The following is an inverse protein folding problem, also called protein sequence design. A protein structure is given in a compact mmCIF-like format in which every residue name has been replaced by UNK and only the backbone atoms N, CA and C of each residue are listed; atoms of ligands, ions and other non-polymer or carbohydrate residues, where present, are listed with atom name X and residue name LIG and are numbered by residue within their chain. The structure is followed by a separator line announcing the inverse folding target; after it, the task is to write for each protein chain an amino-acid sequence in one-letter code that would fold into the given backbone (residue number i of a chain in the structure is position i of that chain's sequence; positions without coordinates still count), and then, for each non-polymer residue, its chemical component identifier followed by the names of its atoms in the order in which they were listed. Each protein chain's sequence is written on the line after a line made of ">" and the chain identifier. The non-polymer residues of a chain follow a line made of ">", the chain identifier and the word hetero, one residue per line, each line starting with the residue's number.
data_IF_482255945290
#
_entry.id   IF_482255945290
#
_cell.length_a   1.000
_cell.length_b   1.000
_cell.length_c   1.000
_cell.angle_alpha   90.00
_cell.angle_beta   90.00
_cell.angle_gamma   90.00
#
_symmetry.space_group_name_H-M   'P 1'
#
loop_
_entity.id
_entity.type
_entity.pdbx_description
1 polymer ?
#
# COMPACT_ATOMS: atom_id res chain seq x y z
N UNK A 1 -27.92 -2.61 -5.30
CA UNK A 1 -27.26 -3.19 -6.78
C UNK A 1 -27.72 -4.09 -6.98
N UNK A 2 -27.46 -5.36 -6.12
CA UNK A 2 -27.60 -6.86 -6.54
C UNK A 2 -29.03 -7.15 -6.43
N UNK A 3 -29.65 -6.25 -5.27
CA UNK A 3 -31.00 -7.15 -4.67
C UNK A 3 -32.26 -6.44 -5.73
N UNK A 4 -31.59 -5.61 -6.13
CA UNK A 4 -32.30 -4.86 -7.15
C UNK A 4 -32.25 -5.48 -9.33
N UNK A 5 -31.29 -6.36 -9.34
CA UNK A 5 -31.27 -6.85 -10.47
C UNK A 5 -30.66 -5.78 -11.08
N UNK A 6 -29.33 -4.93 -10.63
CA UNK A 6 -28.63 -4.11 -11.52
C UNK A 6 -27.16 -4.41 -11.69
N UNK A 7 -26.50 -5.69 -10.75
CA UNK A 7 -25.24 -6.10 -10.94
C UNK A 7 -25.39 -7.98 -10.23
N UNK A 8 -25.10 -8.34 -10.74
CA UNK A 8 -24.57 -9.96 -10.86
C UNK A 8 -23.67 -10.57 -10.23
N UNK A 9 -22.50 -9.53 -9.48
CA UNK A 9 -21.22 -9.47 -8.64
C UNK A 9 -20.99 -8.26 -7.80
N UNK A 10 -21.12 -8.86 -6.95
CA UNK A 10 -20.36 -6.92 -5.93
C UNK A 10 -19.08 -7.95 -5.74
N UNK A 11 -18.30 -7.04 -5.99
CA UNK A 11 -16.20 -7.18 -5.93
C UNK A 11 -15.87 -5.59 -4.87
N UNK A 12 -16.19 -5.88 -3.98
CA UNK A 12 -16.02 -4.82 -3.21
C UNK A 12 -15.57 -4.87 -1.52
N UNK A 13 -14.44 -5.32 -1.77
CA UNK A 13 -13.79 -6.27 -0.34
C UNK A 13 -14.64 -6.08 0.71
N UNK A 14 -15.67 -7.52 0.53
CA UNK A 14 -16.93 -7.42 2.10
C UNK A 14 -16.24 -9.15 2.48
N UNK A 15 -16.56 -8.51 3.97
CA UNK A 15 -15.85 -9.17 5.07
C UNK A 15 -17.08 -10.36 4.72
N UNK A 16 -16.96 -11.61 4.71
CA UNK A 16 -17.86 -12.91 5.04
C UNK A 16 -18.47 -12.60 6.34
N UNK A 17 -19.93 -12.52 6.54
CA UNK A 17 -20.47 -12.73 7.74
C UNK A 17 -22.13 -13.53 7.84
N UNK A 18 -21.86 -14.32 8.76
CA UNK A 18 -23.41 -15.26 8.97
C UNK A 18 -24.79 -14.37 8.46
N UNK A 19 -24.68 -12.87 8.68
CA UNK A 19 -26.17 -12.23 7.98
C UNK A 19 -26.04 -12.07 6.62
N UNK A 20 -25.12 -11.71 5.97
CA UNK A 20 -24.79 -11.50 4.42
C UNK A 20 -24.76 -12.79 3.73
N UNK A 21 -24.49 -13.91 4.43
CA UNK A 21 -24.95 -15.23 3.54
C UNK A 21 -25.92 -16.08 3.86
N UNK A 22 -27.40 -15.40 4.16
CA UNK A 22 -28.40 -15.52 4.44
C UNK A 22 -29.22 -14.72 3.00
N UNK A 23 -28.60 -13.91 2.54
CA UNK A 23 -29.28 -13.23 1.32
C UNK A 23 -28.08 -13.12 0.22
N UNK A 24 -27.19 -13.48 -0.13
CA UNK A 24 -26.07 -13.95 -1.00
C UNK A 24 -24.96 -14.97 -1.15
N UNK A 25 -24.78 -15.05 -1.83
CA UNK A 25 -24.18 -16.62 -1.95
C UNK A 25 -22.28 -16.25 -1.76
N UNK A 26 -21.62 -16.57 -0.99
CA UNK A 26 -20.30 -16.41 -1.33
C UNK A 26 -19.43 -16.68 -2.07
N UNK A 27 -18.59 -15.83 -2.75
CA UNK A 27 -17.46 -16.56 -3.85
C UNK A 27 -16.32 -17.16 -2.82
N UNK A 28 -15.46 -17.36 -3.60
CA UNK A 28 -13.81 -17.50 -2.93
C UNK A 28 -13.33 -16.28 -1.83
N UNK A 29 -12.77 -16.82 -0.96
CA UNK A 29 -12.21 -16.48 -0.14
C UNK A 29 -10.38 -15.95 -0.58
N UNK A 30 -10.03 -14.36 -0.57
CA UNK A 30 -9.17 -13.67 -1.48
C UNK A 30 -8.14 -13.06 -0.80
N UNK A 31 -8.35 -12.80 0.51
CA UNK A 31 -7.32 -12.30 1.73
C UNK A 31 -8.81 -12.17 3.12
N UNK A 32 -7.75 -12.02 4.09
CA UNK A 32 -8.15 -11.92 5.47
C UNK A 32 -8.56 -10.33 6.18
N UNK A 33 -9.53 -10.18 6.55
CA UNK A 33 -9.02 -8.48 7.87
C UNK A 33 -9.56 -8.46 9.30
N UNK A 34 -8.70 -8.32 9.65
CA UNK A 34 -9.19 -8.06 11.21
C UNK A 34 -10.03 -6.27 11.62
N UNK A 35 -11.18 -6.48 11.91
CA UNK A 35 -11.76 -5.07 12.45
C UNK A 35 -10.77 -4.20 13.79
N UNK A 36 -10.26 -3.08 13.58
CA UNK A 36 -9.39 -2.92 14.57
C UNK A 36 -9.68 -1.44 15.14
N UNK A 37 -9.54 -1.06 16.10
CA UNK A 37 -10.18 0.30 16.57
C UNK A 37 -8.71 1.09 16.72
N UNK A 38 -8.94 2.45 16.09
CA UNK A 38 -7.59 3.35 15.98
C UNK A 38 -7.64 5.18 17.15
N UNK A 39 -6.72 5.05 16.95
CA UNK A 39 -6.32 6.33 17.88
C UNK A 39 -5.24 7.27 17.33
N UNK A 40 -4.90 8.32 17.82
CA UNK A 40 -3.90 9.36 17.85
C UNK A 40 -2.54 9.02 18.66
N UNK A 41 -1.38 9.25 18.13
CA UNK A 41 -0.33 8.93 18.97
C UNK A 41 -0.23 9.85 19.65
N UNK A 42 -0.20 10.13 20.96
CA UNK A 42 0.04 10.73 22.27
C UNK A 42 -1.32 10.90 22.70
N UNK A 43 -2.04 10.72 22.31
CA UNK A 43 -3.45 10.91 23.20
C UNK A 43 -3.88 8.89 23.86
N UNK A 44 -4.80 9.60 24.63
CA UNK A 44 -4.89 8.26 25.56
C UNK A 44 -5.39 6.80 24.24
N UNK A 45 -4.20 5.71 24.90
CA UNK A 45 -4.44 4.35 24.19
C UNK A 45 -5.88 3.56 25.28
N UNK A 46 -6.85 3.16 24.84
CA UNK A 46 -7.86 2.06 25.67
C UNK A 46 -7.00 0.95 25.56
N UNK A 47 -7.01 0.28 26.60
CA UNK A 47 -6.91 -1.05 27.19
C UNK A 47 -7.80 -2.28 26.70
N UNK A 48 -9.39 -1.69 26.66
CA UNK A 48 -10.65 -2.34 26.11
C UNK A 48 -11.68 -1.41 25.82
N UNK A 49 -12.66 -2.00 25.28
CA UNK A 49 -14.09 -1.67 24.85
C UNK A 49 -14.68 -1.05 26.19
N UNK A 50 -14.58 -1.81 27.14
CA UNK A 50 -15.97 -1.37 28.26
C UNK A 50 -16.23 0.15 28.51
N UNK A 51 -15.22 0.72 28.60
CA UNK A 51 -15.55 2.17 29.21
C UNK A 51 -15.58 3.42 28.02
N UNK A 52 -15.86 2.99 26.92
CA UNK A 52 -16.04 4.11 25.18
C UNK A 52 -17.38 4.51 25.57
N UNK A 53 -17.53 5.08 25.24
CA UNK A 53 -18.59 6.10 25.07
C UNK A 53 -18.99 6.70 23.64
N UNK A 54 -20.23 7.01 23.82
CA UNK A 54 -20.76 7.34 22.14
C UNK A 54 -20.24 8.49 21.79
N UNK A 55 -19.47 9.43 23.23
CA UNK A 55 -18.79 10.74 22.38
C UNK A 55 -17.45 10.81 21.92
N UNK A 56 -16.69 9.21 22.43
CA UNK A 56 -15.55 9.09 22.18
C UNK A 56 -15.41 7.95 20.89
N UNK A 57 -16.26 7.02 20.74
CA UNK A 57 -16.26 6.45 19.43
C UNK A 57 -17.44 6.59 18.37
N UNK A 58 -16.98 6.54 17.40
CA UNK A 58 -17.57 6.89 16.26
C UNK A 58 -17.28 5.89 15.13
N UNK A 59 -18.35 5.28 14.30
CA UNK A 59 -17.95 4.53 13.09
C UNK A 59 -18.75 4.53 12.13
N UNK A 60 -18.27 4.37 10.86
CA UNK A 60 -18.77 4.27 9.86
C UNK A 60 -20.11 3.83 9.25
N UNK A 61 -21.15 4.03 8.74
CA UNK A 61 -21.97 3.28 8.37
C UNK A 61 -21.67 1.62 7.53
N UNK A 62 -21.91 0.52 8.80
CA UNK A 62 -21.56 -1.05 8.15
C UNK A 62 -22.05 -1.54 8.70
N UNK A 63 -23.31 -2.70 8.65
CA UNK A 63 -23.79 -3.79 9.36
C UNK A 63 -23.15 -4.78 9.72
N UNK A 64 -21.40 -4.86 9.06
CA UNK A 64 -20.22 -5.24 9.78
C UNK A 64 -19.52 -5.15 11.32
N UNK A 65 -19.37 -3.74 11.15
CA UNK A 65 -19.21 -3.38 12.58
C UNK A 65 -19.66 -2.81 13.90
N UNK A 66 -21.23 -2.63 13.26
CA UNK A 66 -22.13 -2.25 14.05
C UNK A 66 -22.38 -3.75 14.76
N UNK A 67 -23.05 -4.64 13.86
CA UNK A 67 -23.18 -6.10 14.34
C UNK A 67 -22.47 -6.46 15.24
N UNK A 68 -21.08 -6.17 15.12
CA UNK A 68 -19.90 -7.02 15.75
C UNK A 68 -19.64 -5.89 17.45
N UNK A 69 -20.17 -4.86 17.44
CA UNK A 69 -20.15 -3.84 18.45
C UNK A 69 -21.25 -3.90 19.37
N UNK A 70 -22.58 -4.53 18.64
CA UNK A 70 -24.10 -5.23 19.44
C UNK A 70 -23.94 -6.43 20.14
N UNK A 71 -22.75 -7.18 19.36
CA UNK A 71 -22.20 -8.63 20.01
C UNK A 71 -21.97 -8.62 21.52
N UNK A 72 -20.75 -7.86 20.71
CA UNK A 72 -19.63 -7.34 22.28
C UNK A 72 -19.98 -6.72 23.29
N UNK A 73 -21.16 -5.47 23.05
CA UNK A 73 -22.22 -4.95 23.88
C UNK A 73 -22.78 -6.00 24.97
N UNK A 74 -23.69 -6.85 24.11
CA UNK A 74 -24.20 -7.71 24.50
C UNK A 74 -23.97 -9.30 25.59
N UNK A 75 -22.24 -9.48 24.85
CA UNK A 75 -21.95 -10.41 25.36
C UNK A 75 -20.65 -10.24 26.58
N UNK A 76 -20.37 -8.87 26.47
CA UNK A 76 -18.72 -8.47 26.99
C UNK A 76 -19.05 -7.50 27.94
N UNK A 77 -19.33 -6.33 26.93
CA UNK A 77 -19.10 -4.75 27.68
C UNK A 77 -20.75 -4.34 27.26
N UNK A 78 -21.52 -4.31 28.41
CA UNK A 78 -22.72 -3.80 28.64
C UNK A 78 -22.79 -2.11 28.12
N UNK A 79 -21.86 -1.77 28.89
CA UNK A 79 -21.70 -0.39 28.86
C UNK A 79 -20.77 0.65 27.65
N UNK A 80 -20.75 -0.21 26.61
CA UNK A 80 -20.21 0.10 25.92
C UNK A 80 -21.14 1.02 24.53
N UNK A 81 -20.83 2.26 24.18
CA UNK A 81 -21.83 2.71 23.05
C UNK A 81 -21.16 4.02 22.39
N UNK A 82 -21.78 3.82 21.01
CA UNK A 82 -20.95 4.39 20.26
C UNK A 82 -21.72 5.19 19.22
N UNK A 83 -21.34 6.29 18.59
CA UNK A 83 -21.94 7.17 17.46
C UNK A 83 -21.75 6.38 15.91
N UNK A 84 -22.80 5.86 14.77
CA UNK A 84 -22.27 6.20 13.49
C UNK A 84 -22.62 7.36 12.82
N UNK A 85 -21.69 7.68 11.80
CA UNK A 85 -21.76 8.60 11.09
C UNK A 85 -22.35 8.40 9.59
N UNK A 86 -23.42 8.50 9.50
CA UNK A 86 -24.04 8.03 7.74
C UNK A 86 -23.67 8.84 6.73
N UNK A 87 -22.78 9.85 7.31
CA UNK A 87 -22.19 10.65 5.65
C UNK A 87 -20.36 10.26 5.62
N UNK A 88 -20.28 9.81 6.35
CA UNK A 88 -18.06 9.29 6.37
C UNK A 88 -18.15 8.24 6.33
N UNK A 89 -17.42 7.73 5.23
CA UNK A 89 -16.59 6.29 5.20
C UNK A 89 -15.50 5.98 6.43
N UNK A 90 -15.24 4.92 6.71
CA UNK A 90 -13.95 5.19 7.57
C UNK A 90 -12.39 5.14 7.41
N UNK A 91 -12.14 5.59 6.18
CA UNK A 91 -11.06 6.76 6.24
C UNK A 91 -11.15 8.10 6.37
N UNK A 92 -12.36 8.87 6.22
CA UNK A 92 -12.81 10.04 6.70
C UNK A 92 -12.62 10.37 8.44
N UNK A 93 -13.11 9.20 8.82
CA UNK A 93 -13.13 9.20 9.81
C UNK A 93 -11.63 8.67 10.61
N UNK A 94 -10.80 8.07 10.23
CA UNK A 94 -9.65 8.15 10.53
C UNK A 94 -9.03 9.41 10.18
N UNK A 95 -9.08 10.05 8.93
CA UNK A 95 -8.64 11.73 9.06
C UNK A 95 -9.18 12.62 10.34
N UNK A 96 -10.33 12.64 10.90
CA UNK A 96 -11.12 13.25 11.93
C UNK A 96 -10.28 12.34 13.46
N UNK A 97 -10.08 11.64 13.43
CA UNK A 97 -9.26 10.99 14.31
C UNK A 97 -7.73 11.78 14.23
N UNK A 98 -7.13 12.18 13.22
CA UNK A 98 -5.63 12.55 13.26
C UNK A 98 -5.64 14.02 13.13
N UNK A 99 -6.88 14.50 13.30
CA UNK A 99 -7.36 16.04 13.20
C UNK A 99 -7.39 16.43 14.48
N UNK A 100 -7.96 15.43 15.54
CA UNK A 100 -8.49 15.66 16.48
C UNK A 100 -9.75 15.99 17.03
N UNK A 101 -10.66 15.67 15.93
CA UNK A 101 -12.17 15.73 15.76
C UNK A 101 -13.16 14.69 16.44
N UNK A 102 -12.23 13.37 16.59
CA UNK A 102 -12.53 12.37 17.24
C UNK A 102 -11.75 11.75 18.04
N UNK A 103 -11.78 11.06 19.00
CA UNK A 103 -10.90 9.86 19.55
C UNK A 103 -10.35 8.84 19.16
N UNK A 104 -11.89 8.27 18.88
CA UNK A 104 -11.28 6.35 18.40
C UNK A 104 -12.40 6.42 17.24
N UNK A 105 -11.69 5.68 16.33
CA UNK A 105 -12.69 4.89 15.23
C UNK A 105 -12.10 3.45 15.00
N UNK A 106 -13.01 2.86 14.33
CA UNK A 106 -12.74 1.39 13.86
C UNK A 106 -13.12 1.57 12.45
N UNK A 107 -11.70 0.68 12.09
CA UNK A 107 -11.57 -0.07 10.07
C UNK A 107 -11.24 -1.10 10.16
N UNK A 108 -10.86 -1.45 9.19
CA UNK A 108 -10.10 -2.83 8.52
C UNK A 108 -8.72 -2.69 8.70
N UNK A 109 -8.09 -4.05 8.82
CA UNK A 109 -6.89 -3.84 8.68
C UNK A 109 -5.90 -3.11 8.00
N UNK A 110 -6.41 -3.45 6.64
CA UNK A 110 -5.77 -3.10 5.14
C UNK A 110 -6.01 -2.08 4.89
N UNK A 111 -7.01 -1.25 5.04
CA UNK A 111 -7.75 0.12 5.11
C UNK A 111 -6.44 0.65 6.50
N UNK A 112 -6.29 0.58 7.70
CA UNK A 112 -5.55 1.27 8.36
C UNK A 112 -4.00 0.89 7.99
N UNK A 113 -3.80 0.15 7.19
CA UNK A 113 -2.27 -0.13 6.94
C UNK A 113 -1.85 0.62 6.00
N UNK A 114 -2.98 1.16 4.83
CA UNK A 114 -2.61 1.61 3.66
C UNK A 114 -2.97 3.38 4.18
N UNK A 115 -3.45 3.66 5.17
CA UNK A 115 -3.82 4.49 5.68
C UNK A 115 -2.22 5.50 6.78
N UNK A 116 -1.86 4.47 7.09
CA UNK A 116 -0.68 4.73 8.40
C UNK A 116 0.58 4.89 6.93
N UNK A 117 0.74 4.67 5.98
CA UNK A 117 1.47 5.00 5.09
C UNK A 117 2.31 6.26 5.03
N UNK A 118 1.05 7.10 5.00
CA UNK A 118 1.10 8.95 4.72
C UNK A 118 0.46 9.27 6.13
N UNK A 119 -0.43 8.37 6.75
CA UNK A 119 -0.66 9.12 8.36
C UNK A 119 0.04 8.60 9.62
N UNK A 120 1.28 8.24 9.86
CA UNK A 120 2.24 7.61 10.97
C UNK A 120 1.83 7.71 12.22
N UNK A 121 0.81 9.32 12.43
CA UNK A 121 -0.11 9.51 13.77
C UNK A 121 -0.76 8.73 14.49
N UNK A 122 -1.55 7.47 13.18
CA UNK A 122 -2.68 6.97 13.30
C UNK A 122 -1.98 5.53 13.87
N UNK A 123 -2.90 4.86 15.38
CA UNK A 123 -2.44 3.73 15.94
C UNK A 123 -3.23 3.00 16.27
N UNK A 124 -3.11 1.45 16.11
CA UNK A 124 -4.18 0.34 16.49
C UNK A 124 -3.79 0.01 18.14
N UNK A 125 -4.92 0.46 18.83
CA UNK A 125 -4.79 0.49 20.08
C UNK A 125 -5.54 -1.42 20.13
N UNK A 126 -6.72 -1.69 19.79
CA UNK A 126 -7.27 -2.91 20.11
C UNK A 126 -7.26 -3.43 18.41
N UNK A 127 -7.30 -4.58 18.56
CA UNK A 127 -8.49 -5.91 17.60
C UNK A 127 -9.63 -5.69 18.28
N UNK A 128 -10.49 -5.85 16.99
CA UNK A 128 -12.35 -6.06 17.55
C UNK A 128 -12.70 -7.01 17.00
N UNK A 129 -12.32 -7.73 16.29
CA UNK A 129 -12.39 -9.13 16.02
C UNK A 129 -11.38 -9.90 15.34
N UNK A 130 -11.46 -11.54 15.10
CA UNK A 130 -10.38 -11.78 14.98
C UNK A 130 -10.30 -11.97 13.20
N UNK A 131 -9.56 -12.34 12.81
CA UNK A 131 -9.34 -12.44 11.00
C UNK A 131 -10.90 -12.76 10.47
N UNK A 132 -11.30 -12.04 9.80
CA UNK A 132 -12.48 -11.95 8.67
C UNK A 132 -12.00 -12.30 7.61
N UNK A 133 -12.76 -13.36 6.47
CA UNK A 133 -12.33 -13.47 5.00
C UNK A 133 -13.58 -12.64 4.42
N UNK A 134 -12.27 -12.19 3.51
CA UNK A 134 -13.17 -11.07 2.48
C UNK A 134 -13.16 -11.71 0.98
N UNK A 135 -14.74 -11.70 0.48
CA UNK A 135 -15.32 -12.25 -0.44
C UNK A 135 -16.15 -11.60 -1.34
N UNK A 136 -16.28 -11.96 -3.04
CA UNK A 136 -17.53 -11.42 -3.60
C UNK A 136 -18.74 -12.25 -3.01
N UNK A 137 -19.30 -11.79 -3.85
CA UNK A 137 -20.66 -12.03 -3.56
C UNK A 137 -21.79 -12.28 -4.75
N UNK A 138 -22.74 -13.28 -4.68
CA UNK A 138 -23.74 -12.76 -6.00
C UNK A 138 -24.88 -13.23 -5.13
N UNK A 139 -25.86 -12.79 -6.40
CA UNK A 139 -27.76 -13.44 -5.61
C UNK A 139 -27.54 -14.84 -5.40
N UNK A 140 -28.21 -15.29 -4.20
CA UNK A 140 -28.58 -16.52 -3.58
C UNK A 140 -29.50 -17.43 -4.55
N UNK A 141 -30.10 -16.64 -5.46
CA UNK A 141 -31.28 -17.21 -6.36
C UNK A 141 -30.98 -17.54 -8.01
N UNK A 142 -28.96 -17.08 -8.13
CA UNK A 142 -28.59 -17.19 -9.19
C UNK A 142 -28.22 -18.52 -9.59
N UNK A 143 -28.30 -18.73 -10.53
CA UNK A 143 -27.49 -20.12 -11.61
C UNK A 143 -26.58 -20.41 -11.32
N UNK A 144 -26.30 -21.75 -10.63
CA UNK A 144 -24.56 -21.76 -10.29
C UNK A 144 -23.28 -21.57 -10.69
N UNK A 145 -23.83 -21.16 -12.10
CA UNK A 145 -22.55 -20.99 -13.40
C UNK A 145 -21.78 -20.00 -13.05
N UNK A 146 -22.22 -19.42 -12.73
CA UNK A 146 -21.34 -17.38 -11.95
C UNK A 146 -20.56 -18.16 -11.04
N UNK A 147 -20.93 -19.26 -9.78
CA UNK A 147 -20.59 -19.76 -8.81
C UNK A 147 -19.23 -20.65 -8.86
N UNK A 148 -19.58 -21.30 -9.94
CA UNK A 148 -18.59 -22.50 -10.66
C UNK A 148 -17.53 -21.57 -11.48
N UNK A 149 -17.90 -20.40 -12.53
CA UNK A 149 -16.91 -19.73 -13.18
C UNK A 149 -15.88 -19.06 -11.64
N UNK A 150 -16.27 -18.60 -11.09
CA UNK A 150 -15.81 -17.88 -9.82
C UNK A 150 -14.59 -18.69 -9.43
N UNK A 151 -15.27 -20.11 -8.92
CA UNK A 151 -14.52 -21.11 -8.25
C UNK A 151 -12.90 -21.11 -9.31
N UNK A 152 -13.71 -21.67 -10.54
CA UNK A 152 -12.80 -21.88 -11.37
C UNK A 152 -11.54 -20.99 -11.37
N UNK A 153 -11.96 -19.12 -11.85
CA UNK A 153 -11.13 -18.44 -11.88
C UNK A 153 -10.14 -18.11 -10.81
N UNK A 154 -10.42 -18.26 -9.30
CA UNK A 154 -9.80 -18.07 -8.65
C UNK A 154 -8.94 -19.10 -7.98
N UNK A 155 -9.22 -20.59 -8.20
CA UNK A 155 -8.39 -21.55 -8.18
C UNK A 155 -6.98 -21.40 -9.04
N UNK A 156 -7.75 -20.94 -10.83
CA UNK A 156 -6.37 -20.79 -11.71
C UNK A 156 -5.62 -19.17 -11.12
N UNK A 157 -5.76 -18.50 -10.40
CA UNK A 157 -5.35 -17.30 -10.15
C UNK A 157 -4.13 -17.72 -9.00
N UNK A 158 -4.78 -18.96 -8.33
CA UNK A 158 -4.25 -18.95 -7.18
C UNK A 158 -2.52 -19.92 -7.20
N UNK A 159 -3.51 -21.27 -8.26
CA UNK A 159 -2.16 -22.24 -9.17
C UNK A 159 -0.85 -21.45 -9.84
N UNK A 160 -1.88 -20.39 -10.59
CA UNK A 160 -0.21 -19.40 -11.20
C UNK A 160 0.53 -18.38 -10.36
N UNK A 161 -0.20 -18.67 -9.21
CA UNK A 161 0.59 -17.21 -8.28
C UNK A 161 -0.17 -16.08 -8.50
N UNK A 162 -0.74 -15.59 -9.66
CA UNK A 162 -0.87 -14.33 -9.85
C UNK A 162 -2.35 -13.65 -8.46
N UNK A 163 -2.54 -14.11 -7.88
CA UNK A 163 -3.43 -14.16 -6.31
C UNK A 163 -2.51 -13.55 -5.40
N UNK A 164 -1.11 -14.17 -5.50
CA UNK A 164 -0.14 -13.88 -4.49
C UNK A 164 0.25 -12.27 -5.13
N UNK A 165 0.41 -12.50 -6.33
CA UNK A 165 1.34 -10.87 -6.95
C UNK A 165 0.12 -10.11 -6.89
N UNK A 166 -0.63 -9.82 -6.92
CA UNK A 166 -1.83 -8.70 -6.91
C UNK A 166 -2.21 -8.52 -4.89
N UNK A 167 -2.17 -9.57 -4.40
CA UNK A 167 -2.21 -9.22 -3.30
C UNK A 167 -0.61 -8.33 -2.96
N UNK A 168 0.79 -9.05 -2.95
CA UNK A 168 1.83 -8.40 -3.22
C UNK A 168 1.92 -6.50 -3.75
N UNK A 169 1.40 -6.47 -4.51
CA UNK A 169 1.75 -5.61 -5.48
C UNK A 169 0.78 -4.30 -4.55
N UNK A 170 -0.06 -4.35 -3.94
CA UNK A 170 -1.71 -3.52 -3.55
C UNK A 170 -1.42 -3.27 -1.93
N UNK A 171 -0.80 -4.47 -1.39
CA UNK A 171 -1.12 -4.46 -0.09
C UNK A 171 0.42 -5.27 0.88
N UNK A 172 1.50 -5.61 -0.07
CA UNK A 172 2.60 -6.38 0.17
C UNK A 172 3.64 -5.55 1.41
N UNK A 173 3.28 -4.02 1.47
CA UNK A 173 4.39 -3.37 2.06
C UNK A 173 3.94 -2.82 2.99
N UNK A 174 2.94 -3.71 3.63
CA UNK A 174 2.27 -2.99 5.33
C UNK A 174 3.22 -3.31 6.88
N UNK A 175 4.26 -4.45 6.23
CA UNK A 175 4.71 -4.82 7.38
C UNK A 175 6.20 -4.26 7.84
N UNK A 176 6.82 -4.04 6.17
CA UNK A 176 8.20 -2.87 6.35
C UNK A 176 8.20 -1.72 6.92
N UNK A 177 6.87 -0.82 7.35
CA UNK A 177 6.79 0.39 8.09
C UNK A 177 7.40 1.09 8.94
N UNK A 178 8.38 1.57 8.59
CA UNK A 178 9.59 2.81 9.52
C UNK A 178 8.49 3.59 10.00
N UNK A 179 8.05 4.18 10.93
CA UNK A 179 7.27 5.17 11.52
C UNK A 179 8.29 6.58 11.54
N UNK A 180 9.58 6.09 12.20
CA UNK A 180 10.85 7.39 12.08
C UNK A 180 10.68 8.06 10.90
N UNK A 181 10.86 7.28 10.09
CA UNK A 181 11.32 7.67 8.71
C UNK A 181 10.33 8.37 7.70
N UNK A 182 8.73 7.68 8.68
CA UNK A 182 8.17 8.31 7.03
C UNK A 182 8.07 9.85 7.90
N UNK A 183 7.68 9.76 9.22
CA UNK A 183 7.72 11.14 9.32
C UNK A 183 8.46 11.86 8.87
N UNK A 184 10.02 11.99 8.97
CA UNK A 184 11.37 12.70 8.53
C UNK A 184 11.01 12.85 7.35
N UNK A 185 10.58 11.96 6.58
CA UNK A 185 9.72 12.12 4.74
C UNK A 185 9.10 12.98 4.74
N UNK A 186 7.89 12.80 5.69
CA UNK A 186 6.73 14.10 5.46
C UNK A 186 7.02 15.88 5.75
N UNK A 187 7.87 15.50 6.57
CA UNK A 187 8.66 17.21 6.96
C UNK A 187 9.79 17.73 6.17
N UNK A 188 10.29 16.42 5.40
CA UNK A 188 10.85 17.05 4.50
C UNK A 188 10.53 17.14 3.30
N UNK A 189 9.09 16.91 2.83
CA UNK A 189 8.44 16.76 1.88
C UNK A 189 7.60 18.64 2.19
N UNK A 190 7.36 19.06 3.09
CA UNK A 190 6.87 20.11 3.30
C UNK A 190 7.96 21.58 3.22
N UNK A 191 9.51 20.93 4.10
CA UNK A 191 10.17 22.26 3.80
C UNK A 191 10.99 21.82 2.66
N UNK A 192 11.45 21.10 2.30
CA UNK A 192 11.95 20.84 0.80
C UNK A 192 12.19 20.62 -0.39
N UNK A 193 11.19 19.70 -0.58
CA UNK A 193 10.35 19.37 -1.82
C UNK A 193 10.01 20.48 -2.84
N UNK A 194 9.48 21.82 -1.96
CA UNK A 194 8.67 22.51 -3.02
C UNK A 194 9.98 23.88 -3.61
N UNK A 195 11.35 23.83 -3.40
CA UNK A 195 12.34 24.48 -3.55
C UNK A 195 12.70 23.30 -4.69
N UNK A 196 12.74 22.20 -4.99
CA UNK A 196 13.38 21.12 -5.33
C UNK A 196 12.70 20.75 -6.84
N UNK A 197 11.01 20.68 -6.28
CA UNK A 197 10.14 20.15 -7.59
C UNK A 197 10.23 20.69 -8.33
N UNK A 198 10.57 21.70 -8.87
CA UNK A 198 10.75 22.41 -10.32
C UNK A 198 11.95 22.11 -11.28
N UNK A 199 12.69 21.52 -10.73
CA UNK A 199 13.88 20.47 -11.37
C UNK A 199 13.24 19.11 -11.69
N UNK A 200 12.77 18.56 -10.41
CA UNK A 200 12.19 16.98 -11.11
C UNK A 200 10.99 17.26 -12.17
N UNK A 201 10.22 18.45 -11.93
CA UNK A 201 9.25 18.86 -13.20
C UNK A 201 10.40 18.93 -14.79
N UNK A 202 11.14 19.23 -14.02
CA UNK A 202 11.95 19.77 -15.69
C UNK A 202 12.71 19.09 -16.62
N UNK A 203 12.97 17.35 -15.82
CA UNK A 203 13.95 16.90 -16.16
C UNK A 203 13.03 15.23 -16.25
N UNK A 204 11.44 15.35 -16.03
CA UNK A 204 10.58 14.09 -15.60
C UNK A 204 10.56 13.40 -17.35
N UNK A 205 10.31 14.35 -17.99
CA UNK A 205 10.09 14.03 -19.35
C UNK A 205 8.55 13.21 -19.14
N UNK A 206 8.53 11.43 -19.71
CA UNK A 206 7.97 10.98 -19.74
C UNK A 206 7.52 9.94 -18.29
N UNK A 207 8.58 10.06 -17.23
CA UNK A 207 8.48 9.75 -15.95
C UNK A 207 7.92 10.99 -15.20
N UNK A 208 6.80 10.03 -14.77
CA UNK A 208 6.39 11.06 -13.22
C UNK A 208 7.68 11.65 -11.96
N UNK A 209 7.40 12.59 -12.21
CA UNK A 209 8.29 14.03 -11.66
C UNK A 209 8.69 12.98 -9.71
N UNK A 210 7.58 12.94 -9.75
CA UNK A 210 6.79 12.37 -8.24
C UNK A 210 7.60 10.94 -7.69
N UNK A 211 8.29 9.68 -9.01
CA UNK A 211 8.75 8.85 -8.37
C UNK A 211 10.44 9.48 -8.68
N UNK A 212 10.91 10.43 -9.47
CA UNK A 212 12.27 10.96 -9.49
C UNK A 212 12.43 11.56 -8.08
N UNK A 213 11.46 12.17 -7.41
CA UNK A 213 11.76 12.94 -6.11
C UNK A 213 11.84 11.68 -5.17
N UNK A 214 11.16 10.59 -5.10
CA UNK A 214 10.58 9.33 -4.14
C UNK A 214 12.11 9.17 -4.37
N UNK A 215 12.80 8.73 -5.52
CA UNK A 215 14.56 7.94 -5.98
C UNK A 215 15.62 8.83 -5.02
N UNK A 216 15.61 10.09 -5.84
CA UNK A 216 16.36 11.25 -5.15
C UNK A 216 16.76 11.37 -3.32
N UNK A 217 15.23 11.28 -2.87
CA UNK A 217 14.98 10.70 -1.32
C UNK A 217 15.73 9.65 -0.60
N UNK A 218 15.37 8.61 -1.63
CA UNK A 218 16.18 7.25 -0.85
C UNK A 218 17.47 7.40 -1.23
N UNK A 219 18.09 7.70 -1.95
CA UNK A 219 19.05 7.63 -2.43
C UNK A 219 20.14 8.86 -1.55
N UNK A 220 19.58 9.83 -0.65
CA UNK A 220 20.22 11.67 -0.47
C UNK A 220 19.77 12.06 0.51
N UNK A 221 18.37 11.72 0.98
CA UNK A 221 17.34 12.50 1.27
C UNK A 221 17.11 13.86 0.79
N UNK A 222 17.13 13.98 -0.37
CA UNK A 222 17.27 15.20 -0.84
C UNK A 222 18.48 16.10 -0.59
N UNK A 223 19.72 15.17 0.14
CA UNK A 223 20.88 16.68 0.45
C UNK A 223 21.76 16.40 -0.80
N UNK A 224 21.91 17.45 -1.73
CA UNK A 224 22.84 17.56 -3.05
C UNK A 224 24.44 17.27 -2.45
N UNK A 225 24.49 17.72 -1.42
CA UNK A 225 26.06 17.75 -0.99
C UNK A 225 26.54 16.17 -0.35
N UNK A 226 25.38 15.25 -0.55
CA UNK A 226 25.48 13.73 0.02
C UNK A 226 26.19 12.97 -0.42
N UNK A 227 27.62 12.14 0.18
CA UNK A 227 28.59 11.35 0.09
C UNK A 227 28.41 10.42 0.87
N UNK A 228 29.35 9.27 0.08
CA UNK A 228 28.76 8.19 0.78
C UNK A 228 30.22 7.56 0.71
N UNK A 229 30.65 6.45 1.65
CA UNK A 229 32.20 5.78 2.07
C UNK A 229 32.14 5.32 0.53
N UNK A 230 31.63 4.70 -0.27
CA UNK A 230 31.94 4.05 -1.68
C UNK A 230 32.34 5.70 -2.76
N UNK A 231 32.05 6.56 -2.34
CA UNK A 231 32.41 7.69 -2.67
C UNK A 231 31.63 8.16 -4.24
N UNK A 232 29.78 7.41 -3.96
CA UNK A 232 28.99 8.07 -4.13
C UNK A 232 28.58 9.49 -4.18
N UNK A 233 27.80 10.41 -4.95
CA UNK A 233 27.72 11.60 -4.45
C UNK A 233 26.13 12.19 -5.35
N UNK A 234 25.89 13.18 -4.65
CA UNK A 234 24.83 14.02 -4.92
C UNK A 234 23.40 13.78 -4.46
N UNK A 235 22.33 14.55 -5.42
CA UNK A 235 20.88 14.23 -4.73
C UNK A 235 20.61 12.46 -5.10
N UNK A 236 20.94 12.52 -6.27
CA UNK A 236 20.96 11.12 -6.81
C UNK A 236 21.91 10.34 -6.63
N UNK A 237 23.27 10.28 -6.02
CA UNK A 237 23.71 9.35 -5.48
C UNK A 237 24.69 8.62 -6.84
N UNK A 238 25.08 9.47 -7.84
CA UNK A 238 25.76 9.23 -9.02
C UNK A 238 27.16 8.30 -8.66
N UNK A 239 27.58 7.52 -9.25
CA UNK A 239 28.99 6.77 -9.18
C UNK A 239 29.66 8.40 -10.50
N UNK A 240 31.29 8.62 -9.65
CA UNK A 240 32.20 8.86 -10.60
C UNK A 240 32.00 8.43 -12.20
N UNK A 241 32.01 7.03 -12.62
CA UNK A 241 32.23 6.40 -13.56
C UNK A 241 30.66 6.88 -14.51
N UNK A 242 29.59 6.55 -13.94
CA UNK A 242 28.40 7.06 -13.88
C UNK A 242 28.01 8.43 -14.77
N UNK A 243 28.63 9.68 -13.61
CA UNK A 243 28.43 10.91 -14.04
C UNK A 243 29.56 10.80 -14.81
N UNK A 244 30.72 10.36 -15.30
CA UNK A 244 31.37 10.67 -16.37
C UNK A 244 30.89 10.54 -17.55
N UNK A 245 30.10 9.18 -17.89
CA UNK A 245 29.69 8.68 -19.24
C UNK A 245 28.02 9.49 -19.45
N UNK A 246 27.61 10.54 -18.46
CA UNK A 246 26.50 10.93 -19.11
C UNK A 246 26.86 12.56 -19.10
N UNK A 247 28.13 12.71 -19.04
CA UNK A 247 28.46 14.18 -19.21
C UNK A 247 28.25 14.97 -18.14
N UNK A 248 27.98 14.77 -16.61
CA UNK A 248 28.47 15.32 -15.17
C UNK A 248 29.14 15.62 -15.09
N UNK A 249 29.53 17.03 -15.11
CA UNK A 249 30.59 17.70 -14.32
C UNK A 249 30.93 18.15 -12.72
N UNK A 250 29.76 17.90 -11.91
CA UNK A 250 29.61 18.21 -10.99
C UNK A 250 28.70 17.24 -10.26
N UNK A 251 28.83 16.36 -9.78
CA UNK A 251 27.72 15.70 -9.56
C UNK A 251 27.02 16.15 -7.55
N UNK A 252 27.12 17.16 -7.11
CA UNK A 252 27.09 17.61 -6.12
C UNK A 252 25.98 18.89 -6.74
N UNK A 253 26.09 19.69 -7.52
CA UNK A 253 25.19 20.36 -8.56
C UNK A 253 23.76 19.20 -8.68
N UNK A 254 22.93 20.03 -7.86
CA UNK A 254 21.52 19.63 -7.74
C UNK A 254 20.84 19.31 -9.12
N UNK A 255 20.99 20.58 -9.75
CA UNK A 255 20.19 19.70 -11.02
C UNK A 255 20.72 19.11 -12.17
N UNK A 256 22.40 19.03 -12.15
CA UNK A 256 23.23 18.17 -13.06
C UNK A 256 22.76 16.50 -12.32
N UNK A 257 22.96 16.68 -10.84
CA UNK A 257 22.41 15.43 -10.65
C UNK A 257 21.50 14.51 -10.82
N UNK A 258 20.44 15.35 -10.25
CA UNK A 258 19.18 15.00 -11.38
C UNK A 258 18.62 14.55 -12.58
N UNK A 259 18.97 15.66 -13.17
CA UNK A 259 19.52 15.09 -14.69
C UNK A 259 20.53 13.93 -15.59
N UNK A 260 21.53 13.85 -14.73
CA UNK A 260 22.16 12.44 -14.63
C UNK A 260 21.65 11.30 -14.27
N UNK A 261 20.70 11.78 -13.19
CA UNK A 261 19.85 10.41 -12.38
C UNK A 261 19.14 9.92 -13.36
N UNK A 262 18.38 10.72 -13.93
CA UNK A 262 16.74 10.51 -14.99
C UNK A 262 17.38 10.00 -16.24
N UNK A 263 18.50 10.42 -16.79
CA UNK A 263 19.33 10.08 -18.08
C UNK A 263 19.63 8.24 -17.84
N UNK A 264 20.29 7.72 -16.24
CA UNK A 264 20.64 6.81 -15.86
C UNK A 264 19.28 5.75 -15.89
N UNK A 265 18.45 6.40 -15.40
CA UNK A 265 16.98 5.43 -14.95
C UNK A 265 16.74 5.13 -16.60
N UNK A 266 16.51 6.43 -17.50
CA UNK A 266 16.72 6.05 -18.49
C UNK A 266 17.16 4.91 -19.75
N UNK A 267 18.13 4.72 -19.01
CA UNK A 267 19.24 4.10 -19.65
C UNK A 267 18.99 2.62 -18.52
N UNK A 268 18.75 2.15 -17.59
CA UNK A 268 18.09 0.96 -17.35
C UNK A 268 16.85 0.27 -17.61
N UNK A 269 15.70 1.46 -17.27
CA UNK A 269 14.57 0.92 -18.61
C UNK A 269 14.61 0.71 -19.58
N UNK A 270 15.54 1.17 -20.37
CA UNK A 270 15.76 0.77 -22.34
C UNK A 270 16.27 -0.67 -22.12
N UNK A 271 17.56 -1.10 -21.24
CA UNK A 271 17.83 -2.32 -21.10
C UNK A 271 17.42 -3.33 -20.34
N UNK A 272 16.06 -2.93 -19.57
CA UNK A 272 15.14 -4.20 -19.22
C UNK A 272 14.76 -4.95 -20.08
N UNK A 273 14.92 -6.72 -20.31
CA UNK A 273 14.55 -7.24 -21.04
C UNK A 273 12.92 -7.34 -21.82
N UNK A 274 12.59 -7.31 -22.73
CA UNK A 274 11.49 -7.08 -23.87
C UNK A 274 10.72 -7.77 -23.48
N UNK A 275 11.01 -9.15 -22.57
CA UNK A 275 9.68 -10.25 -22.54
C UNK A 275 9.32 -9.73 -20.73
N UNK A 276 9.70 -8.59 -20.42
CA UNK A 276 8.99 -8.45 -19.12
C UNK A 276 7.98 -7.36 -19.59
N UNK A 277 6.66 -7.44 -18.97
CA UNK A 277 5.52 -6.50 -19.07
C UNK A 277 6.10 -5.39 -18.87
N UNK A 278 5.07 -4.59 -19.69
CA UNK A 278 5.37 -3.04 -19.72
C UNK A 278 5.21 -2.61 -18.11
N UNK A 279 3.92 -3.09 -17.51
CA UNK A 279 3.86 -2.43 -16.13
C UNK A 279 5.01 -3.25 -15.22
N UNK A 280 5.68 -3.81 -15.77
CA UNK A 280 6.73 -4.58 -14.74
C UNK A 280 7.84 -3.99 -14.65
N UNK A 281 7.93 -3.19 -15.74
CA UNK A 281 9.43 -2.99 -16.49
C UNK A 281 10.18 -1.56 -15.73
N UNK A 282 9.42 -0.67 -14.97
CA UNK A 282 10.12 -0.19 -14.02
C UNK A 282 10.64 -0.69 -12.87
N UNK A 283 10.02 -1.38 -11.96
CA UNK A 283 10.39 -1.85 -10.94
C UNK A 283 11.98 -2.42 -11.37
N UNK A 284 11.95 -3.42 -12.79
CA UNK A 284 13.32 -4.05 -12.79
C UNK A 284 14.78 -2.84 -13.30
N UNK A 285 13.99 -2.19 -13.53
CA UNK A 285 14.91 -0.61 -13.72
C UNK A 285 15.15 0.11 -12.44
N UNK A 286 14.35 0.28 -11.70
CA UNK A 286 14.43 0.47 -10.12
C UNK A 286 16.11 -0.32 -9.22
N UNK A 287 15.38 -1.79 -9.41
CA UNK A 287 16.95 -2.70 -9.20
C UNK A 287 17.79 -2.75 -9.63
N UNK A 288 18.20 -2.40 -11.01
CA UNK A 288 19.09 -2.19 -11.93
C UNK A 288 19.67 -0.78 -11.50
N UNK A 289 19.34 0.29 -11.24
CA UNK A 289 19.85 2.04 -10.83
C UNK A 289 20.24 1.46 -9.49
N UNK A 290 19.61 1.00 -8.61
CA UNK A 290 20.25 0.74 -6.97
C UNK A 290 21.36 -0.36 -7.36
N UNK A 291 21.00 -1.65 -7.73
CA UNK A 291 22.20 -3.05 -7.42
C UNK A 291 23.17 -2.95 -8.62
N UNK A 292 22.41 -2.40 -9.89
CA UNK A 292 23.43 -2.26 -11.23
C UNK A 292 22.57 -3.91 -11.99
N UNK A 293 22.80 -3.82 -13.20
CA UNK A 293 21.84 -3.96 -14.06
C UNK A 293 22.27 -5.16 -14.51
N UNK A 294 23.98 -5.87 -13.56
CA UNK A 294 24.34 -7.24 -14.20
C UNK A 294 23.45 -7.85 -12.54
N UNK A 295 23.21 -7.68 -11.61
CA UNK A 295 22.82 -8.09 -10.84
C UNK A 295 21.10 -8.09 -10.42
N UNK A 296 20.91 -7.65 -11.32
CA UNK A 296 18.98 -7.39 -11.74
C UNK A 296 18.95 -8.47 -12.54
N UNK A 297 19.76 -8.74 -13.71
CA UNK A 297 19.69 -10.10 -14.53
C UNK A 297 20.39 -11.28 -13.75
N UNK A 298 21.28 -11.30 -12.82
CA UNK A 298 21.39 -12.55 -11.93
C UNK A 298 20.37 -12.97 -11.40
N UNK A 299 19.75 -12.14 -10.23
CA UNK A 299 18.44 -12.17 -9.67
C UNK A 299 17.43 -13.01 -10.95
N UNK A 300 16.95 -12.21 -11.98
CA UNK A 300 15.95 -13.04 -13.26
C UNK A 300 16.46 -14.29 -13.26
N UNK A 301 17.99 -14.71 -13.59
CA UNK A 301 18.36 -16.22 -13.74
C UNK A 301 18.03 -17.34 -12.17
N UNK A 302 18.26 -16.61 -11.14
CA UNK A 302 18.06 -17.41 -10.27
C UNK A 302 16.92 -17.82 -10.40
N UNK A 303 15.84 -16.94 -10.60
CA UNK A 303 14.42 -16.93 -9.59
C UNK A 303 13.80 -18.31 -11.10
N UNK A 304 14.37 -17.81 -12.31
CA UNK A 304 13.84 -18.59 -13.67
C UNK A 304 14.73 -20.19 -12.99
N UNK A 305 16.09 -20.66 -12.19
CA UNK A 305 16.12 -21.44 -11.91
C UNK A 305 15.33 -22.35 -10.98
N UNK A 306 15.01 -21.39 -10.07
CA UNK A 306 13.86 -21.80 -8.85
C UNK A 306 12.47 -21.93 -9.56
N UNK A 307 12.35 -22.24 -10.64
CA UNK A 307 10.57 -22.23 -11.48
C UNK A 307 9.71 -20.70 -11.08
N UNK A 308 10.26 -20.05 -10.68
CA UNK A 308 9.74 -18.72 -10.43
C UNK A 308 9.66 -18.36 -11.78
N UNK A 309 8.95 -17.01 -12.27
CA UNK A 309 8.65 -16.21 -13.24
C UNK A 309 9.25 -14.60 -13.67
N UNK A 310 10.84 -14.95 -14.38
CA UNK A 310 11.47 -13.84 -14.27
C UNK A 310 11.26 -12.48 -14.62
N UNK A 311 9.94 -12.36 -15.65
CA UNK A 311 9.65 -11.49 -15.86
C UNK A 311 8.60 -11.02 -15.33
N UNK A 312 8.38 -11.45 -13.65
CA UNK A 312 7.09 -11.00 -12.86
C UNK A 312 8.25 -10.55 -11.31
N UNK A 313 8.12 -8.81 -11.12
CA UNK A 313 8.84 -8.52 -10.12
C UNK A 313 8.84 -8.87 -8.87
N UNK A 314 6.88 -9.63 -8.40
CA UNK A 314 6.48 -10.09 -6.87
C UNK A 314 7.56 -11.11 -7.07
N UNK A 315 8.03 -12.18 -7.97
CA UNK A 315 9.00 -13.35 -7.70
C UNK A 315 10.47 -13.09 -7.62
N UNK A 316 10.72 -11.90 -8.51
CA UNK A 316 12.06 -11.79 -8.49
C UNK A 316 12.84 -10.79 -7.44
N UNK A 317 12.06 -10.11 -6.93
CA UNK A 317 12.49 -9.60 -5.54
C UNK A 317 12.92 -10.03 -4.60
N UNK A 318 12.60 -11.35 -4.27
CA UNK A 318 12.24 -12.59 -3.16
C UNK A 318 14.39 -12.94 -3.28
N UNK A 319 14.61 -12.57 -4.31
CA UNK A 319 16.26 -13.11 -4.88
C UNK A 319 17.13 -12.15 -4.72
#
# INVERSE_FOLDING_TARGET
>A
DLDNGNADLLAAGLVYNSERVKNYQPGPTYYSVSQQLVYKVGQYRPRTLGNLTAEQLTVAPGHVVVNDLQTLKETKFPELSWKVDDKKGSAELMEDVIEGKLDYTIADSVAISLFQRVHPELAVALDITDEQPVTWFSPLDGDNTLSAALLDFFNEMNEDGTLARIEEKYLGHGDDFDYVDTRTFLRAVDAVLPQLKPLFEKYAEEIDWRLLAAIAYQESHWDAQATSPTGVRGMMMLTKNTAQSLGITDRTDAEQSISGGVRYLQDMMSKVPESVPENERIWFALAAYNMGYAHMLDARALTAKTKGNPDSWADVKQR
#
